data_IF_894728903363
#
_entry.id   IF_894728903363
#
_cell.length_a   1.000
_cell.length_b   1.000
_cell.length_c   1.000
_cell.angle_alpha   90.00
_cell.angle_beta   90.00
_cell.angle_gamma   90.00
#
_symmetry.space_group_name_H-M   'P 1'
#
loop_
_entity.id
_entity.type
_entity.pdbx_description
1 polymer ?
#
# COMPACT_ATOMS: atom_id res chain seq x y z
N UNK A 1 -16.78 -16.27 25.30
CA UNK A 1 -15.39 -16.47 25.78
C UNK A 1 -14.82 -17.14 24.32
N UNK A 2 -14.65 -16.07 24.05
CA UNK A 2 -13.59 -16.23 22.52
C UNK A 2 -12.48 -16.96 23.14
N UNK A 3 -12.15 -17.79 22.18
CA UNK A 3 -10.76 -18.74 22.62
C UNK A 3 -10.10 -17.41 22.29
N UNK A 4 -8.85 -17.47 22.41
CA UNK A 4 -8.01 -16.24 22.42
C UNK A 4 -6.96 -17.93 21.44
N UNK A 5 -7.44 -17.88 19.92
CA UNK A 5 -6.44 -18.69 19.34
C UNK A 5 -5.00 -17.97 19.23
N UNK A 6 -4.16 -18.57 20.42
CA UNK A 6 -2.97 -18.05 20.81
C UNK A 6 -2.15 -18.67 19.56
N UNK A 7 -1.44 -17.16 19.06
CA UNK A 7 -0.07 -17.12 18.53
C UNK A 7 0.58 -18.67 18.10
N UNK A 8 0.74 -19.49 17.42
CA UNK A 8 1.38 -20.73 17.32
C UNK A 8 2.96 -20.30 17.71
N UNK A 9 3.76 -21.37 18.73
CA UNK A 9 5.47 -21.14 18.80
C UNK A 9 6.25 -20.85 17.55
N UNK A 10 7.24 -20.15 16.93
CA UNK A 10 7.60 -19.83 16.48
C UNK A 10 8.43 -20.95 16.27
N UNK A 11 8.31 -22.30 15.90
CA UNK A 11 9.19 -23.38 15.35
C UNK A 11 10.67 -22.99 15.59
N UNK A 12 11.16 -21.91 14.81
CA UNK A 12 12.19 -21.85 13.96
C UNK A 12 12.39 -20.48 13.58
N UNK A 13 12.81 -19.32 14.71
CA UNK A 13 13.19 -18.42 14.43
C UNK A 13 14.34 -17.52 13.51
N UNK A 14 15.10 -18.45 12.64
CA UNK A 14 15.67 -18.49 11.33
C UNK A 14 14.99 -18.40 10.45
N UNK A 15 14.25 -18.95 10.45
CA UNK A 15 12.73 -19.20 9.23
C UNK A 15 12.05 -18.00 9.32
N UNK A 16 11.59 -17.80 7.75
CA UNK A 16 10.10 -16.54 7.58
C UNK A 16 9.62 -17.33 7.73
N UNK A 17 8.15 -16.69 8.40
CA UNK A 17 6.62 -17.54 8.44
C UNK A 17 6.06 -16.81 7.14
N UNK A 18 6.01 -18.07 6.39
CA UNK A 18 5.23 -17.84 5.19
C UNK A 18 4.33 -18.38 4.86
N UNK A 19 4.08 -19.83 5.24
CA UNK A 19 2.41 -20.73 5.47
C UNK A 19 1.89 -21.24 6.20
N UNK A 20 1.05 -22.01 6.45
CA UNK A 20 0.75 -23.03 7.04
C UNK A 20 -0.77 -22.78 8.23
N UNK A 21 -1.19 -21.49 7.96
CA UNK A 21 -2.13 -20.74 8.22
C UNK A 21 -3.35 -20.14 7.22
N UNK A 22 -3.12 -20.49 6.43
CA UNK A 22 -4.75 -20.31 5.18
C UNK A 22 -5.73 -20.52 5.87
N UNK A 23 -5.83 -21.72 6.26
CA UNK A 23 -7.61 -21.51 7.14
C UNK A 23 -7.82 -20.39 7.99
N UNK A 24 -7.09 -20.03 9.05
CA UNK A 24 -7.46 -19.33 9.91
C UNK A 24 -7.36 -18.10 9.74
N UNK A 25 -5.96 -17.53 8.66
CA UNK A 25 -6.09 -16.46 7.83
C UNK A 25 -7.52 -16.32 6.98
N UNK A 26 -8.08 -17.01 6.02
CA UNK A 26 -9.03 -17.14 5.51
C UNK A 26 -10.26 -16.90 6.14
N UNK A 27 -10.05 -17.38 7.18
CA UNK A 27 -11.13 -16.80 8.11
C UNK A 27 -11.20 -15.42 8.58
N UNK A 28 -10.39 -15.32 9.45
CA UNK A 28 -10.16 -13.76 9.66
C UNK A 28 -10.24 -12.57 8.53
N UNK A 29 -10.09 -13.15 7.54
CA UNK A 29 -10.36 -12.01 5.83
C UNK A 29 -11.62 -12.08 5.41
N UNK A 30 -11.88 -13.22 5.81
CA UNK A 30 -14.07 -12.95 5.59
C UNK A 30 -14.77 -12.26 6.09
N UNK A 31 -14.35 -11.95 7.16
CA UNK A 31 -15.17 -10.74 8.04
C UNK A 31 -15.37 -9.39 7.00
N UNK A 32 -16.94 -9.12 6.65
CA UNK A 32 -17.47 -7.85 6.13
C UNK A 32 -17.49 -6.90 7.30
N UNK A 33 -17.47 -7.40 8.45
CA UNK A 33 -17.06 -6.10 9.30
C UNK A 33 -16.45 -4.85 9.10
N UNK A 34 -16.77 -3.63 9.02
CA UNK A 34 -16.37 -2.19 9.16
C UNK A 34 -15.16 -2.11 9.89
N UNK A 35 -14.04 -1.57 9.58
CA UNK A 35 -13.07 -1.06 10.65
C UNK A 35 -12.90 0.32 11.36
N UNK A 36 -13.78 1.48 10.88
CA UNK A 36 -13.21 2.34 11.58
C UNK A 36 -14.55 3.33 11.84
N UNK A 37 -15.44 2.79 10.69
CA UNK A 37 -17.02 4.01 10.75
C UNK A 37 -17.63 3.61 11.99
N UNK A 38 -17.38 3.02 13.01
CA UNK A 38 -17.93 2.51 14.53
C UNK A 38 -17.48 3.22 15.67
N UNK A 39 -15.76 3.82 15.64
CA UNK A 39 -14.91 4.21 15.89
C UNK A 39 -13.85 5.67 15.59
N UNK A 40 -14.61 6.07 14.46
CA UNK A 40 -14.75 7.18 13.57
C UNK A 40 -14.89 8.44 14.26
N UNK A 41 -13.86 9.52 15.12
CA UNK A 41 -14.92 10.63 15.46
C UNK A 41 -14.59 11.77 13.64
N UNK A 42 -14.50 11.63 12.79
CA UNK A 42 -14.83 12.15 11.88
C UNK A 42 -16.38 12.62 11.53
N UNK A 43 -16.84 13.86 11.29
CA UNK A 43 -17.88 13.88 10.47
C UNK A 43 -17.47 14.19 8.83
N UNK A 44 -17.99 13.35 7.92
CA UNK A 44 -17.57 13.84 6.74
C UNK A 44 -18.73 14.92 6.00
N UNK A 45 -19.69 15.02 6.44
CA UNK A 45 -20.16 16.52 6.20
C UNK A 45 -19.50 18.09 6.82
N UNK A 46 -18.81 17.81 7.90
CA UNK A 46 -18.34 18.61 8.09
C UNK A 46 -16.82 19.01 7.57
N UNK A 47 -16.33 18.40 6.70
CA UNK A 47 -15.00 18.31 6.37
C UNK A 47 -14.97 18.79 4.74
N UNK A 48 -14.56 19.83 4.76
CA UNK A 48 -14.31 20.36 2.66
C UNK A 48 -13.29 19.27 2.27
N UNK A 49 -12.13 19.08 2.68
CA UNK A 49 -11.07 18.22 2.18
C UNK A 49 -10.56 17.14 2.89
N UNK A 50 -10.04 16.07 2.71
CA UNK A 50 -9.24 15.07 3.54
C UNK A 50 -7.65 15.24 2.99
N UNK A 51 -6.51 14.55 3.75
CA UNK A 51 -5.76 13.86 3.55
C UNK A 51 -5.20 12.58 4.19
N UNK A 52 -4.40 11.82 3.09
CA UNK A 52 -3.98 10.41 3.49
C UNK A 52 -2.26 10.43 3.19
N UNK A 53 -1.92 9.73 4.32
CA UNK A 53 -0.64 9.28 3.96
C UNK A 53 0.05 8.30 4.14
N UNK A 54 1.01 7.57 3.36
CA UNK A 54 1.52 6.10 4.07
C UNK A 54 2.83 6.18 3.69
N UNK A 55 3.40 5.64 4.51
CA UNK A 55 5.23 5.53 4.97
C UNK A 55 4.88 3.81 4.37
N UNK A 56 6.12 3.49 3.11
CA UNK A 56 6.47 2.96 2.77
C UNK A 56 7.60 2.17 3.34
N UNK A 57 8.37 0.98 4.22
CA UNK A 57 9.30 0.47 4.83
C UNK A 57 10.01 -0.74 4.13
N UNK A 58 11.10 -0.46 3.47
CA UNK A 58 11.70 -1.51 3.27
C UNK A 58 13.35 -1.75 3.76
N UNK A 59 13.82 -3.28 4.00
CA UNK A 59 15.02 -3.86 3.45
C UNK A 59 15.00 -5.05 2.91
N UNK A 60 15.86 -5.32 2.37
CA UNK A 60 16.00 -6.87 1.03
C UNK A 60 17.01 -7.61 1.78
N UNK A 61 16.23 -8.74 1.67
CA UNK A 61 16.76 -10.21 2.23
C UNK A 61 18.42 -10.38 1.69
N UNK A 62 19.46 -10.70 2.36
CA UNK A 62 20.62 -10.79 1.62
C UNK A 62 21.51 -11.60 2.08
N UNK A 63 22.21 -12.57 1.32
CA UNK A 63 23.05 -13.87 1.48
C UNK A 63 24.32 -13.52 2.41
N UNK A 64 24.23 -12.65 3.36
CA UNK A 64 25.84 -12.22 3.73
C UNK A 64 25.94 -12.74 5.16
N UNK A 65 25.37 -13.62 5.96
CA UNK A 65 25.41 -13.83 7.24
C UNK A 65 26.37 -15.03 7.36
N UNK A 66 26.81 -15.36 8.24
CA UNK A 66 28.14 -16.60 8.26
C UNK A 66 27.46 -17.90 7.38
N UNK A 67 28.72 -17.90 6.98
CA UNK A 67 28.00 -19.36 6.04
C UNK A 67 27.26 -19.05 4.85
N UNK A 68 26.81 -18.10 4.49
CA UNK A 68 26.17 -17.81 3.45
C UNK A 68 24.54 -17.32 3.60
N UNK A 69 24.36 -17.27 4.85
CA UNK A 69 23.07 -17.32 5.42
C UNK A 69 22.27 -15.98 5.11
N UNK A 70 21.07 -16.22 4.91
CA UNK A 70 19.78 -15.00 4.53
C UNK A 70 19.80 -14.01 6.11
N UNK A 71 19.96 -13.05 6.03
CA UNK A 71 20.28 -12.27 6.97
C UNK A 71 19.48 -11.42 6.21
N UNK A 72 18.43 -10.04 7.18
CA UNK A 72 17.84 -8.42 6.82
C UNK A 72 19.40 -7.56 6.62
N UNK A 73 19.41 -6.52 5.42
CA UNK A 73 20.28 -5.62 5.17
C UNK A 73 20.58 -5.07 6.08
N UNK A 74 19.67 -4.42 7.07
CA UNK A 74 19.38 -3.73 8.25
C UNK A 74 20.42 -4.90 9.87
N UNK A 75 20.90 -5.70 9.23
CA UNK A 75 21.76 -6.72 10.02
C UNK A 75 23.19 -6.53 10.04
N UNK A 76 23.09 -6.56 8.31
CA UNK A 76 24.73 -6.30 7.79
C UNK A 76 25.25 -5.13 8.24
N UNK A 77 24.29 -3.81 7.91
CA UNK A 77 24.55 -2.68 8.35
C UNK A 77 24.87 -2.62 9.45
N UNK A 78 24.27 -2.64 10.47
CA UNK A 78 24.96 -3.07 12.15
C UNK A 78 25.97 -3.61 12.35
N UNK A 79 26.57 -5.09 11.56
CA UNK A 79 27.74 -5.61 11.29
C UNK A 79 28.71 -4.87 11.06
N UNK A 80 28.84 -3.93 10.01
CA UNK A 80 29.59 -3.59 8.72
C UNK A 80 29.32 -1.84 9.05
N UNK A 81 29.18 -1.23 10.32
CA UNK A 81 28.76 0.27 10.47
C UNK A 81 29.75 0.76 9.59
N UNK A 82 30.91 0.49 9.13
CA UNK A 82 32.49 1.49 8.78
C UNK A 82 32.31 1.06 7.02
N UNK A 83 31.13 0.50 6.62
CA UNK A 83 31.68 0.49 4.67
C UNK A 83 30.48 1.27 4.31
N UNK A 84 30.81 1.82 3.23
CA UNK A 84 29.50 3.03 2.73
C UNK A 84 28.70 3.55 3.50
N UNK A 85 27.34 3.70 3.31
CA UNK A 85 26.17 4.23 3.74
C UNK A 85 25.67 3.62 4.99
N UNK A 86 26.58 2.36 5.68
CA UNK A 86 26.23 1.12 6.89
C UNK A 86 25.64 2.49 8.17
N UNK A 87 26.79 3.05 8.59
CA UNK A 87 26.47 4.07 9.53
C UNK A 87 24.73 4.70 9.72
N UNK A 88 24.38 4.46 8.59
CA UNK A 88 22.51 5.14 8.88
C UNK A 88 21.51 3.67 9.33
N UNK A 89 22.72 2.72 9.85
CA UNK A 89 21.54 1.75 10.21
C UNK A 89 20.99 2.22 11.79
N UNK A 90 21.06 2.86 12.02
CA UNK A 90 20.41 3.42 13.76
C UNK A 90 19.27 4.38 13.12
N UNK A 91 19.86 5.43 12.14
CA UNK A 91 18.75 6.33 11.67
C UNK A 91 17.29 5.41 11.10
N UNK A 92 17.65 4.33 9.95
CA UNK A 92 17.16 3.96 9.16
C UNK A 92 15.99 2.71 10.39
N UNK A 93 16.94 1.95 11.41
CA UNK A 93 16.10 1.74 12.54
C UNK A 93 14.74 2.44 13.12
N UNK A 94 15.38 3.44 13.19
CA UNK A 94 14.72 4.53 14.10
C UNK A 94 13.22 5.00 12.95
N UNK A 95 13.48 4.81 11.73
CA UNK A 95 12.35 4.89 10.73
C UNK A 95 11.21 4.15 10.95
N UNK A 96 11.68 3.01 11.45
CA UNK A 96 10.75 1.84 11.40
C UNK A 96 9.97 2.06 12.84
N UNK A 97 10.13 2.52 13.57
CA UNK A 97 9.88 2.31 15.20
C UNK A 97 9.14 4.03 15.43
N UNK A 98 9.62 4.73 15.22
CA UNK A 98 9.02 6.65 15.39
C UNK A 98 7.43 6.58 15.52
N UNK A 99 6.73 5.87 14.52
CA UNK A 99 5.32 5.86 14.28
C UNK A 99 4.70 5.39 15.97
N UNK A 100 5.57 4.40 16.52
CA UNK A 100 5.19 4.03 17.78
C UNK A 100 5.44 5.17 18.75
N UNK A 101 5.98 6.00 18.87
CA UNK A 101 6.27 7.35 19.84
C UNK A 101 5.40 8.48 19.55
N UNK A 102 5.53 8.46 17.87
CA UNK A 102 4.64 10.01 17.86
C UNK A 102 3.30 10.10 18.01
N UNK A 103 2.48 8.42 17.51
CA UNK A 103 1.04 8.06 17.62
C UNK A 103 0.56 8.44 19.23
N UNK A 104 1.07 8.11 20.08
CA UNK A 104 0.55 8.01 21.61
C UNK A 104 1.02 9.50 22.00
N UNK A 105 2.24 9.89 21.98
CA UNK A 105 2.50 11.43 22.00
C UNK A 105 1.32 12.58 21.51
N UNK A 106 0.98 12.27 20.16
CA UNK A 106 0.22 13.26 19.70
C UNK A 106 -1.01 12.97 20.07
N UNK A 107 -2.09 12.02 20.38
CA UNK A 107 -2.75 11.65 20.89
C UNK A 107 -2.77 12.19 22.36
N UNK A 108 -1.92 11.96 23.57
CA UNK A 108 -1.80 12.52 24.44
C UNK A 108 -2.44 13.74 24.48
N UNK A 109 -1.52 14.81 23.58
CA UNK A 109 -1.52 16.30 23.54
C UNK A 109 -3.19 16.90 22.84
N UNK A 110 -4.24 15.91 23.05
CA UNK A 110 -5.44 15.85 22.41
C UNK A 110 -5.08 15.90 20.46
N UNK A 111 -4.02 15.92 19.72
CA UNK A 111 -4.36 15.34 18.76
C UNK A 111 -4.74 14.17 17.84
N UNK A 112 -5.37 14.14 16.73
CA UNK A 112 -6.08 13.53 15.63
C UNK A 112 -4.97 12.52 14.77
N UNK A 113 -4.24 12.31 14.99
CA UNK A 113 -3.58 11.44 14.02
C UNK A 113 -3.79 10.24 13.03
N UNK A 114 -3.64 10.66 11.59
CA UNK A 114 -4.00 9.27 10.67
C UNK A 114 -2.69 9.32 10.09
N UNK A 115 -2.19 7.50 10.15
CA UNK A 115 -0.98 7.61 9.32
C UNK A 115 -1.16 5.90 8.71
N UNK A 116 -0.96 5.45 7.30
CA UNK A 116 -0.88 4.12 6.40
C UNK A 116 0.42 3.45 6.62
N UNK A 117 0.85 2.17 7.15
CA UNK A 117 1.91 1.49 7.47
C UNK A 117 1.82 1.05 6.14
N UNK A 118 3.44 0.80 5.49
CA UNK A 118 3.34 -0.39 4.53
C UNK A 118 4.65 -0.98 4.77
N UNK A 119 4.71 -2.02 5.15
CA UNK A 119 5.80 -3.21 5.52
C UNK A 119 6.33 -3.93 5.34
N UNK A 120 7.35 -4.41 3.92
CA UNK A 120 7.57 -5.20 3.35
C UNK A 120 8.07 -6.73 4.39
N UNK A 121 7.73 -7.97 3.48
CA UNK A 121 7.79 -9.38 4.83
C UNK A 121 9.09 -9.05 5.15
N UNK A 122 10.02 -9.21 3.84
CA UNK A 122 11.53 -9.05 4.33
C UNK A 122 11.83 -8.04 5.91
N UNK A 123 11.50 -7.22 5.33
CA UNK A 123 11.77 -6.09 6.71
C UNK A 123 11.31 -6.95 8.04
N UNK A 124 10.20 -7.34 7.86
CA UNK A 124 9.34 -7.63 9.65
C UNK A 124 9.73 -8.68 10.16
N UNK A 125 10.39 -9.98 8.88
CA UNK A 125 11.35 -11.32 9.48
C UNK A 125 12.71 -10.43 9.49
N UNK A 126 13.29 -9.66 8.94
CA UNK A 126 14.35 -8.71 9.60
C UNK A 126 14.58 -8.54 10.67
N UNK A 127 13.30 -7.60 11.11
CA UNK A 127 13.46 -7.09 12.36
C UNK A 127 13.43 -7.89 13.54
N UNK A 128 12.59 -9.24 13.24
CA UNK A 128 12.16 -10.47 14.23
C UNK A 128 13.79 -10.99 14.05
N UNK A 129 14.31 -11.30 13.56
CA UNK A 129 15.46 -12.42 12.85
C UNK A 129 16.28 -11.82 13.89
N UNK A 130 16.87 -10.47 13.98
CA UNK A 130 17.62 -9.37 14.46
C UNK A 130 17.20 -9.28 16.15
N UNK A 131 16.24 -9.58 16.67
CA UNK A 131 15.46 -9.31 17.84
C UNK A 131 15.17 -8.44 18.49
N UNK A 132 15.07 -7.46 17.54
CA UNK A 132 14.91 -5.87 17.37
C UNK A 132 13.64 -5.36 17.98
N UNK A 133 13.22 -6.24 19.53
CA UNK A 133 11.85 -5.72 20.21
C UNK A 133 11.48 -4.26 20.45
N UNK A 134 12.70 -3.22 20.67
CA UNK A 134 12.43 -2.02 20.65
C UNK A 134 11.84 -1.88 19.51
N UNK A 135 11.87 -2.03 18.21
CA UNK A 135 10.71 -1.80 17.48
C UNK A 135 9.68 -2.32 17.36
N UNK A 136 9.58 -4.18 17.50
CA UNK A 136 8.45 -4.62 17.32
C UNK A 136 7.54 -4.30 18.42
N UNK A 137 7.83 -3.67 19.98
CA UNK A 137 6.87 -3.81 20.93
C UNK A 137 6.17 -2.35 20.67
N UNK A 138 6.83 -1.26 19.79
CA UNK A 138 6.38 -0.21 19.55
C UNK A 138 5.19 -0.11 18.22
N UNK A 139 5.33 -0.95 17.78
CA UNK A 139 4.53 -1.20 16.32
C UNK A 139 3.32 -2.12 17.10
N UNK A 140 3.16 -3.06 17.79
CA UNK A 140 2.64 -3.85 18.07
C UNK A 140 1.94 -3.28 19.37
N UNK A 141 2.37 -2.11 19.62
CA UNK A 141 1.52 -0.60 21.06
C UNK A 141 0.45 0.01 20.06
N UNK A 142 0.94 0.24 18.86
CA UNK A 142 0.00 1.12 18.08
C UNK A 142 -1.02 0.61 17.78
N UNK A 143 -0.52 -0.58 17.03
CA UNK A 143 -1.30 -1.82 16.30
C UNK A 143 -2.51 -2.54 16.57
N UNK A 144 -1.82 -3.46 17.87
CA UNK A 144 -3.21 -3.87 18.84
C UNK A 144 -3.79 -2.74 20.12
N UNK A 145 -3.66 -2.19 20.63
CA UNK A 145 -4.21 -1.42 21.64
C UNK A 145 -5.50 -0.62 21.07
N UNK A 146 -6.62 -0.72 21.43
CA UNK A 146 -7.98 -0.27 21.45
C UNK A 146 -7.96 0.91 20.53
N UNK A 147 -6.70 1.35 21.76
CA UNK A 147 -6.81 3.52 21.58
C UNK A 147 -5.81 4.03 20.69
N UNK A 148 -5.22 3.15 19.49
CA UNK A 148 -4.71 3.91 18.58
C UNK A 148 -4.93 2.85 17.04
N UNK A 149 -5.73 2.15 17.40
CA UNK A 149 -6.71 1.55 16.09
C UNK A 149 -7.00 2.51 14.93
N UNK A 150 -7.66 3.61 15.62
CA UNK A 150 -8.36 4.76 14.76
C UNK A 150 -7.21 5.11 13.73
N UNK A 151 -6.32 5.36 14.56
CA UNK A 151 -5.11 6.59 13.84
C UNK A 151 -4.25 5.57 13.29
N UNK A 152 -3.76 4.41 12.81
CA UNK A 152 -2.95 3.83 12.65
C UNK A 152 -3.89 2.51 11.43
N UNK A 153 -3.81 2.86 10.00
CA UNK A 153 -4.29 1.06 9.15
C UNK A 153 -2.72 1.11 8.75
N UNK A 154 -2.82 -0.46 8.95
CA UNK A 154 -1.90 -1.32 7.98
C UNK A 154 -2.40 -1.31 6.65
N UNK A 155 -1.40 -1.74 5.46
CA UNK A 155 -1.27 -2.10 4.07
C UNK A 155 -0.96 -2.80 3.69
N UNK A 156 -1.30 -3.67 3.13
CA UNK A 156 -0.75 -4.99 2.58
C UNK A 156 0.24 -5.01 1.57
N UNK A 157 1.25 -5.79 1.60
CA UNK A 157 2.47 -5.78 0.27
C UNK A 157 2.90 -6.89 -0.24
N UNK A 158 4.02 -7.52 -0.82
CA UNK A 158 4.74 -8.26 -1.25
C UNK A 158 5.22 -8.64 -0.01
N UNK A 159 5.43 -10.16 0.40
CA UNK A 159 6.46 -10.80 1.06
C UNK A 159 8.02 -10.08 0.86
N UNK A 160 8.21 -10.22 -0.29
CA UNK A 160 9.58 -10.15 -0.99
C UNK A 160 10.06 -8.74 -1.76
N UNK A 161 8.89 -8.03 -1.56
CA UNK A 161 8.94 -6.38 -2.31
C UNK A 161 9.39 -6.89 -3.86
N UNK A 162 8.73 -7.64 -4.21
CA UNK A 162 8.72 -8.01 -5.79
C UNK A 162 7.78 -7.02 -6.68
N UNK A 163 8.51 -6.70 -7.93
CA UNK A 163 8.20 -5.59 -8.50
C UNK A 163 6.84 -6.89 -9.74
N UNK A 164 5.78 -5.93 -9.03
CA UNK A 164 4.79 -6.73 -9.98
C UNK A 164 4.62 -7.31 -11.65
N UNK A 165 5.06 -6.83 -12.29
CA UNK A 165 4.83 -7.23 -13.67
C UNK A 165 6.28 -8.19 -13.90
N UNK A 166 7.20 -8.38 -13.19
CA UNK A 166 8.19 -8.90 -13.40
C UNK A 166 7.96 -10.81 -12.24
N UNK A 167 6.58 -10.76 -11.85
CA UNK A 167 6.65 -11.69 -10.65
C UNK A 167 5.88 -12.48 -11.65
N UNK A 168 6.41 -13.59 -12.17
CA UNK A 168 5.89 -14.86 -12.38
C UNK A 168 3.90 -15.05 -11.91
N UNK A 169 3.14 -15.46 -12.72
CA UNK A 169 1.55 -15.06 -12.39
C UNK A 169 1.39 -16.03 -11.23
N UNK A 170 1.57 -17.19 -11.28
CA UNK A 170 1.60 -18.07 -9.95
C UNK A 170 1.84 -17.67 -8.68
N UNK A 171 2.66 -16.76 -8.90
CA UNK A 171 3.78 -16.17 -7.33
C UNK A 171 3.32 -15.29 -7.00
N UNK A 172 2.37 -14.55 -7.62
CA UNK A 172 1.76 -12.78 -7.09
C UNK A 172 0.57 -13.34 -5.68
N UNK A 173 -0.29 -14.40 -6.20
CA UNK A 173 -1.21 -14.93 -4.57
C UNK A 173 -0.13 -14.73 -4.07
N UNK A 174 0.80 -15.91 -3.98
CA UNK A 174 2.46 -16.83 -2.71
C UNK A 174 2.39 -15.50 -2.12
N UNK A 175 3.32 -14.66 -2.63
CA UNK A 175 4.02 -13.48 -1.98
C UNK A 175 2.89 -12.67 -0.79
N UNK A 176 1.51 -12.60 -1.24
CA UNK A 176 0.59 -11.70 -0.80
C UNK A 176 0.09 -12.57 0.99
N UNK A 177 -0.13 -13.93 0.31
CA UNK A 177 -0.62 -14.54 1.52
C UNK A 177 1.01 -14.59 2.21
N UNK A 178 2.17 -14.75 1.72
CA UNK A 178 3.31 -14.67 2.71
C UNK A 178 3.20 -13.70 3.58
N UNK A 179 3.08 -12.79 2.61
CA UNK A 179 3.13 -11.47 3.84
C UNK A 179 2.09 -11.68 4.86
N UNK A 180 0.77 -11.89 4.69
CA UNK A 180 -0.37 -12.00 5.69
C UNK A 180 0.20 -13.06 6.49
N UNK A 181 0.50 -14.22 6.70
CA UNK A 181 1.58 -15.41 7.81
C UNK A 181 2.57 -14.11 8.31
N UNK A 182 3.38 -13.69 7.72
CA UNK A 182 4.68 -12.66 8.66
C UNK A 182 3.94 -12.05 9.35
N UNK A 183 3.16 -11.13 8.87
CA UNK A 183 1.85 -10.54 9.41
C UNK A 183 1.08 -10.49 11.13
N UNK A 184 0.45 -11.62 10.56
CA UNK A 184 -0.18 -12.14 11.93
C UNK A 184 0.99 -12.89 12.73
N UNK A 185 1.92 -13.11 12.22
CA UNK A 185 3.23 -13.98 13.29
C UNK A 185 3.36 -12.88 14.23
N UNK A 186 3.54 -11.60 14.25
CA UNK A 186 3.81 -10.58 14.77
C UNK A 186 2.62 -9.63 15.42
N UNK A 187 1.15 -9.25 14.65
CA UNK A 187 0.41 -8.70 15.48
C UNK A 187 -1.28 -9.53 15.53
N UNK A 188 -0.99 -10.84 15.47
CA UNK A 188 -1.86 -11.36 15.35
C UNK A 188 -3.25 -11.28 14.85
N UNK A 189 -3.86 -11.97 14.43
CA UNK A 189 -5.64 -12.43 13.70
C UNK A 189 -6.31 -11.44 13.56
N UNK A 190 -6.36 -10.74 15.12
CA UNK A 190 -7.55 -9.17 15.04
C UNK A 190 -6.80 -8.17 14.11
N UNK A 191 -5.70 -8.05 13.95
CA UNK A 191 -5.06 -7.17 13.61
C UNK A 191 -5.00 -6.98 11.82
N UNK A 192 -5.15 -8.41 11.63
CA UNK A 192 -5.09 -8.53 9.88
C UNK A 192 -6.09 -8.77 9.21
N UNK A 193 -7.53 -8.60 10.24
CA UNK A 193 -8.81 -8.30 10.03
C UNK A 193 -8.95 -7.06 9.83
N UNK A 194 -8.33 -5.96 9.85
CA UNK A 194 -8.19 -4.72 9.76
C UNK A 194 -7.79 -4.28 8.63
N UNK A 195 -6.70 -5.01 7.67
CA UNK A 195 -5.90 -4.75 6.76
C UNK A 195 -6.64 -4.34 5.58
N UNK A 196 -7.47 -3.36 4.93
CA UNK A 196 -8.10 -3.48 3.80
C UNK A 196 -7.34 -2.96 2.58
N UNK A 197 -6.85 -2.42 2.43
CA UNK A 197 -6.19 -1.78 1.92
C UNK A 197 -4.58 -2.41 1.35
N UNK A 198 -3.95 -1.83 0.05
CA UNK A 198 -2.71 -2.75 -0.45
C UNK A 198 -2.00 -1.97 -1.25
N UNK A 199 -0.45 -1.96 -1.19
CA UNK A 199 0.42 -1.07 -1.83
C UNK A 199 1.38 -2.14 -2.64
N UNK A 200 1.15 -1.69 -4.07
CA UNK A 200 2.30 -2.75 -4.83
C UNK A 200 3.86 -2.11 -4.28
N UNK A 201 4.55 -2.91 -4.49
CA UNK A 201 6.12 -2.91 -4.31
C UNK A 201 6.05 -1.35 -5.59
N UNK A 202 7.17 -0.73 -5.33
CA UNK A 202 7.55 0.60 -6.26
C UNK A 202 6.14 1.20 -6.83
N UNK A 203 5.42 1.19 -6.19
CA UNK A 203 3.91 1.63 -6.26
C UNK A 203 3.95 1.02 -7.94
N UNK A 204 3.92 -0.15 -8.60
CA UNK A 204 4.14 -0.34 -9.77
C UNK A 204 3.23 -1.11 -10.43
N UNK A 205 2.05 -0.38 -11.03
CA UNK A 205 1.15 -1.16 -11.46
C UNK A 205 1.38 -1.91 -12.66
N UNK A 206 0.77 -3.31 -12.63
CA UNK A 206 1.52 -3.99 -14.34
C UNK A 206 0.09 -3.73 -15.41
N UNK A 207 0.43 -3.48 -16.32
CA UNK A 207 -0.15 -3.19 -17.72
C UNK A 207 -0.44 -4.06 -18.60
N UNK A 208 0.33 -4.81 -18.25
CA UNK A 208 -0.07 -6.49 -19.16
C UNK A 208 -1.56 -7.16 -18.35
N UNK A 209 -2.52 -7.31 -19.42
CA UNK A 209 -4.00 -7.91 -19.13
C UNK A 209 -4.25 -8.79 -18.05
N UNK A 210 -3.74 -9.79 -18.58
CA UNK A 210 -3.19 -11.07 -17.57
C UNK A 210 -2.43 -11.02 -16.21
N UNK A 211 -2.13 -10.34 -16.24
CA UNK A 211 -1.00 -9.87 -14.69
C UNK A 211 -1.53 -9.44 -13.78
N UNK A 212 -2.09 -7.97 -14.44
CA UNK A 212 -3.38 -6.96 -14.14
C UNK A 212 -5.03 -7.86 -13.16
N UNK A 213 -5.54 -8.66 -14.22
CA UNK A 213 -6.73 -9.33 -13.80
C UNK A 213 -6.05 -10.66 -12.68
N UNK A 214 -5.02 -11.25 -13.05
CA UNK A 214 -3.87 -11.88 -11.73
C UNK A 214 -4.18 -11.56 -10.44
N UNK A 215 -3.32 -10.05 -10.49
CA UNK A 215 -3.04 -9.51 -9.11
C UNK A 215 -4.65 -9.17 -8.95
N UNK A 216 -5.57 -8.31 -9.69
CA UNK A 216 -6.90 -8.13 -8.64
C UNK A 216 -7.66 -9.05 -8.16
N UNK A 217 -7.77 -10.45 -8.96
CA UNK A 217 -8.50 -11.48 -8.59
C UNK A 217 -7.77 -12.20 -7.13
N UNK A 218 -6.34 -12.39 -7.04
CA UNK A 218 -5.29 -12.68 -5.81
C UNK A 218 -5.75 -12.00 -4.88
N UNK A 219 -5.84 -10.25 -5.15
CA UNK A 219 -6.33 -9.14 -4.15
C UNK A 219 -7.65 -9.38 -2.97
N UNK A 220 -8.69 -9.24 -4.18
CA UNK A 220 -9.69 -9.94 -3.71
C UNK A 220 -9.70 -10.92 -2.71
N UNK A 221 -9.41 -12.02 -3.40
CA UNK A 221 -9.53 -13.83 -3.00
C UNK A 221 -8.88 -13.40 -1.28
N UNK A 222 -7.49 -12.83 -1.25
CA UNK A 222 -6.90 -12.33 -0.15
C UNK A 222 -7.90 -11.43 1.00
N UNK A 223 -8.91 -10.56 0.58
CA UNK A 223 -9.61 -10.23 1.43
C UNK A 223 -9.14 -8.40 1.64
N UNK A 224 -8.76 -7.88 0.23
CA UNK A 224 -7.88 -6.41 0.00
C UNK A 224 -9.89 -6.08 -0.29
N UNK A 225 -9.59 -4.75 -0.19
CA UNK A 225 -11.15 -4.18 -0.46
C UNK A 225 -10.55 -3.20 -1.72
N UNK A 226 -9.27 -2.58 -1.14
CA UNK A 226 -8.69 -1.43 -1.99
C UNK A 226 -7.82 -1.58 -2.37
N UNK A 227 -6.97 -0.50 -3.30
CA UNK A 227 -4.94 -0.55 -3.77
C UNK A 227 -4.97 0.82 -3.65
N UNK A 228 -3.67 1.04 -3.48
CA UNK A 228 -3.15 2.06 -3.67
C UNK A 228 -2.28 2.60 -5.32
N UNK A 229 -2.89 3.32 -6.58
CA UNK A 229 -1.83 3.41 -7.41
C UNK A 229 -1.61 4.85 -7.89
N UNK A 230 -0.47 5.05 -8.48
CA UNK A 230 0.16 6.22 -8.82
C UNK A 230 -0.46 6.96 -10.08
N UNK A 231 -0.97 8.25 -10.31
CA UNK A 231 -1.84 8.22 -11.03
C UNK A 231 -1.38 8.61 -12.68
N UNK A 232 0.01 8.30 -12.87
CA UNK A 232 -0.09 8.23 -14.29
C UNK A 232 -0.05 6.85 -14.50
N UNK A 233 0.04 5.33 -13.48
CA UNK A 233 0.02 4.15 -14.23
C UNK A 233 -1.51 4.03 -14.36
N UNK A 234 -2.25 5.02 -14.37
CA UNK A 234 -3.91 4.75 -14.77
C UNK A 234 -4.41 5.59 -15.42
N UNK A 235 -5.17 5.34 -16.32
CA UNK A 235 -6.19 5.97 -17.56
C UNK A 235 -7.21 6.40 -17.27
N UNK A 236 -8.46 7.29 -18.55
CA UNK A 236 -10.18 6.41 -18.27
C UNK A 236 -10.19 5.29 -19.38
N UNK A 237 -10.96 5.20 -19.01
CA UNK A 237 -11.37 3.78 -20.32
C UNK A 237 -11.22 4.48 -21.80
N UNK A 238 -11.27 5.70 -22.24
CA UNK A 238 -11.09 6.25 -23.73
C UNK A 238 -9.45 6.84 -23.16
N UNK A 239 -8.35 6.78 -22.56
CA UNK A 239 -7.15 6.58 -22.33
C UNK A 239 -6.98 8.07 -21.87
N UNK A 240 -7.67 8.84 -21.58
CA UNK A 240 -7.28 10.26 -21.40
C UNK A 240 -6.53 9.96 -19.66
N UNK A 241 -5.70 11.01 -19.44
CA UNK A 241 -5.38 11.18 -17.59
C UNK A 241 -6.15 11.21 -17.07
N UNK A 242 -6.32 10.82 -16.07
CA UNK A 242 -6.74 11.15 -14.83
C UNK A 242 -7.49 12.19 -14.12
N UNK A 243 -8.51 13.07 -14.31
CA UNK A 243 -9.02 14.44 -13.82
C UNK A 243 -9.23 14.71 -12.97
N UNK A 244 -9.95 13.83 -11.79
CA UNK A 244 -10.04 14.60 -10.19
C UNK A 244 -9.29 12.74 -9.35
N UNK A 245 -8.19 13.56 -9.29
CA UNK A 245 -7.18 11.81 -8.88
C UNK A 245 -7.77 12.05 -7.69
N UNK A 246 -8.67 12.81 -6.84
CA UNK A 246 -8.70 13.17 -5.37
C UNK A 246 -10.05 12.46 -4.86
N UNK A 247 -10.41 11.68 -5.99
CA UNK A 247 -11.62 10.83 -6.04
C UNK A 247 -11.31 8.98 -5.97
N UNK A 248 -12.22 8.30 -5.12
CA UNK A 248 -11.55 6.58 -5.30
C UNK A 248 -12.33 6.55 -6.57
N UNK A 249 -11.61 5.55 -7.39
CA UNK A 249 -11.63 5.23 -8.58
C UNK A 249 -11.99 4.02 -8.80
N UNK A 250 -12.99 3.07 -9.53
CA UNK A 250 -12.97 1.43 -10.12
C UNK A 250 -11.79 1.23 -10.98
N UNK A 251 -10.51 0.61 -10.44
CA UNK A 251 -9.71 0.20 -11.39
C UNK A 251 -9.79 -1.38 -12.44
N UNK A 252 -10.28 -1.20 -13.13
CA UNK A 252 -11.05 -2.79 -14.63
C UNK A 252 -9.71 -2.97 -15.03
N UNK A 253 -9.83 -4.51 -14.80
CA UNK A 253 -9.23 -5.41 -15.13
C UNK A 253 -9.62 -6.35 -15.82
N UNK A 254 -8.96 -6.09 -17.63
CA UNK A 254 -9.84 -7.34 -18.04
C UNK A 254 -8.74 -7.92 -18.44
N UNK A 255 -9.01 -9.55 -18.69
CA UNK A 255 -7.45 -10.12 -18.96
C UNK A 255 -7.79 -10.89 -20.60
N UNK A 256 -6.86 -11.56 -21.13
CA UNK A 256 -6.84 -11.97 -22.25
C UNK A 256 -8.04 -12.96 -22.91
N UNK A 257 -8.58 -13.52 -21.96
CA UNK A 257 -9.92 -14.32 -22.11
C UNK A 257 -11.34 -13.88 -22.37
N UNK A 258 -10.74 -12.69 -22.19
CA UNK A 258 -12.53 -11.22 -22.06
C UNK A 258 -12.82 -11.70 -20.95
N UNK A 259 -11.95 -12.32 -19.57
CA UNK A 259 -12.96 -12.02 -18.21
C UNK A 259 -12.62 -11.17 -17.57
N UNK A 260 -13.29 -10.09 -17.22
CA UNK A 260 -13.48 -8.86 -15.95
C UNK A 260 -13.54 -8.93 -14.72
N UNK A 261 -13.06 -7.75 -14.20
CA UNK A 261 -13.08 -8.07 -12.75
C UNK A 261 -12.27 -6.75 -12.06
N UNK A 262 -12.90 -5.96 -11.05
CA UNK A 262 -12.75 -4.63 -10.77
C UNK A 262 -12.30 -4.60 -9.20
N UNK A 263 -11.47 -3.44 -8.82
CA UNK A 263 -11.02 -3.15 -7.21
C UNK A 263 -10.92 -1.87 -7.33
N UNK A 264 -11.33 -1.34 -6.03
CA UNK A 264 -11.22 0.40 -5.74
C UNK A 264 -9.73 0.75 -5.43
N UNK A 265 -9.44 1.97 -6.32
CA UNK A 265 -8.11 2.33 -5.94
C UNK A 265 -7.71 4.03 -5.40
N UNK A 266 -7.40 4.18 -4.62
CA UNK A 266 -6.91 5.26 -4.18
C UNK A 266 -5.34 5.90 -4.98
N UNK A 267 -5.61 7.00 -5.43
CA UNK A 267 -4.70 7.57 -6.76
C UNK A 267 -3.44 8.29 -5.79
N UNK A 268 -2.54 7.82 -5.73
CA UNK A 268 -1.35 8.67 -5.43
C UNK A 268 -0.87 9.71 -6.39
N UNK A 269 -1.57 11.64 -6.37
CA UNK A 269 -1.14 12.56 -7.06
C UNK A 269 0.61 12.73 -7.65
N UNK A 270 0.55 12.92 -8.25
CA UNK A 270 2.01 13.30 -8.71
C UNK A 270 2.86 14.66 -7.67
N UNK A 271 4.18 14.36 -7.54
CA UNK A 271 4.88 15.52 -6.99
C UNK A 271 6.30 14.46 -6.32
N UNK A 272 7.29 15.48 -5.98
CA UNK A 272 8.46 14.64 -5.68
C UNK A 272 8.44 13.51 -4.09
N UNK A 273 8.65 12.76 -4.78
CA UNK A 273 8.04 11.20 -4.21
C UNK A 273 8.90 11.42 -2.53
N UNK A 274 10.17 11.57 -2.05
CA UNK A 274 10.72 11.99 -0.93
C UNK A 274 10.08 12.91 -0.50
N UNK A 275 9.85 14.40 -1.07
CA UNK A 275 9.63 15.53 -0.51
C UNK A 275 8.50 15.72 -0.15
N UNK A 276 7.40 14.97 -0.55
CA UNK A 276 6.05 15.77 -0.16
C UNK A 276 5.71 15.30 0.99
N UNK A 277 5.83 13.71 1.42
CA UNK A 277 5.25 13.53 2.58
C UNK A 277 6.31 13.85 3.90
N UNK A 278 7.44 14.22 3.15
CA UNK A 278 8.47 15.09 4.40
C UNK A 278 8.26 16.26 4.97
N UNK A 279 7.50 16.65 4.17
CA UNK A 279 7.10 18.23 4.32
C UNK A 279 5.63 18.33 4.50
N UNK A 280 5.05 17.32 4.77
CA UNK A 280 3.28 16.65 4.72
C UNK A 280 2.56 17.85 3.84
N UNK A 281 3.10 17.97 2.18
CA UNK A 281 2.57 18.67 1.87
C UNK A 281 1.11 18.40 1.39
N UNK A 282 0.59 16.90 1.21
CA UNK A 282 -0.82 16.39 1.32
C UNK A 282 -1.82 17.04 1.89
N UNK A 283 -1.31 17.28 3.19
CA UNK A 283 -2.05 18.21 4.43
C UNK A 283 -2.38 19.66 3.63
N UNK A 284 -0.86 20.20 3.77
CA UNK A 284 -1.30 22.09 2.73
C UNK A 284 -1.84 22.00 1.62
N UNK A 285 -2.09 20.84 0.43
CA UNK A 285 -2.67 20.82 -0.71
C UNK A 285 -4.25 20.09 -0.43
N UNK A 286 -4.65 19.94 0.58
CA UNK A 286 -6.05 19.83 1.10
C UNK A 286 -6.89 20.88 1.33
N UNK A 287 -6.31 21.54 2.53
CA UNK A 287 -6.27 23.46 2.55
C UNK A 287 -7.15 23.68 1.54
N UNK A 288 -6.64 23.65 -0.19
CA UNK A 288 -6.61 24.66 -0.90
C UNK A 288 -7.83 23.64 -1.86
N UNK A 289 -8.54 22.94 -1.23
CA UNK A 289 -9.46 21.31 -2.12
C UNK A 289 -11.14 21.99 -1.06
N UNK A 290 -12.22 22.06 -2.27
CA UNK A 290 -13.22 22.32 -1.73
C UNK A 290 -13.68 20.59 -1.87
N UNK A 291 -15.18 20.29 -1.55
CA UNK A 291 -16.14 19.42 -1.56
C UNK A 291 -16.33 19.19 -3.22
N UNK A 292 -16.45 18.22 -3.51
CA UNK A 292 -17.26 17.77 -4.99
C UNK A 292 -17.88 16.67 -4.78
N UNK A 293 -18.96 16.76 -6.06
CA UNK A 293 -19.77 15.88 -6.54
C UNK A 293 -19.42 14.52 -6.78
N UNK A 294 -19.95 13.67 -6.11
CA UNK A 294 -19.68 12.20 -6.49
C UNK A 294 -21.09 11.24 -6.63
N UNK A 295 -21.51 10.58 -7.40
CA UNK A 295 -22.46 10.14 -7.38
C UNK A 295 -23.68 10.83 -7.10
N UNK A 296 -24.70 11.33 -6.06
CA UNK A 296 -25.58 12.16 -5.44
C UNK A 296 -25.21 12.78 -4.35
N UNK A 297 -23.69 12.30 -3.61
CA UNK A 297 -23.03 13.23 -2.65
C UNK A 297 -22.48 14.32 -2.92
N UNK A 298 -22.14 15.22 -2.39
CA UNK A 298 -20.99 16.30 -2.09
C UNK A 298 -20.31 15.57 -0.95
N UNK A 299 -18.87 15.82 -1.49
CA UNK A 299 -17.74 14.71 -0.47
C UNK A 299 -16.85 15.15 -0.35
N UNK A 300 -15.98 15.92 0.86
CA UNK A 300 -13.87 15.80 0.73
C UNK A 300 -13.77 15.12 -0.15
N UNK A 301 -13.06 15.49 -0.89
CA UNK A 301 -11.89 14.79 -1.81
C UNK A 301 -10.84 14.43 -0.63
N UNK A 302 -10.00 13.18 -1.49
CA UNK A 302 -8.74 12.95 -0.43
C UNK A 302 -7.29 13.18 -1.26
N UNK A 303 -6.76 13.94 -0.85
CA UNK A 303 -5.22 14.29 -1.29
C UNK A 303 -4.87 12.61 -0.35
N UNK A 304 -4.51 11.84 -1.50
CA UNK A 304 -3.32 10.67 -0.92
C UNK A 304 -1.95 10.63 -1.42
N UNK A 305 -0.92 10.06 -0.07
CA UNK A 305 -0.04 10.24 -0.72
C UNK A 305 1.12 9.16 -0.14
N UNK A 306 2.23 8.68 -0.48
CA UNK A 306 2.81 7.71 -0.26
C UNK A 306 4.47 8.09 -0.92
N UNK A 307 5.23 7.35 0.28
CA UNK A 307 6.63 7.52 0.73
C UNK A 307 7.23 6.80 1.14
N UNK A 308 8.70 6.08 0.85
CA UNK A 308 9.69 5.54 1.77
C UNK A 308 9.90 6.22 2.79
N UNK A 309 9.94 5.55 3.72
CA UNK A 309 9.94 6.17 5.20
C UNK A 309 11.40 6.47 5.54
N UNK A 310 12.23 5.73 5.02
CA UNK A 310 13.84 5.63 5.22
C UNK A 310 14.42 6.56 4.12
N UNK A 311 13.61 7.28 3.24
CA UNK A 311 14.59 7.86 1.81
C UNK A 311 15.06 8.98 2.22
N UNK A 312 16.51 9.58 2.49
CA UNK A 312 17.06 10.80 1.88
C UNK A 312 16.90 11.63 3.09
N UNK A 313 17.44 12.88 3.39
CA UNK A 313 18.12 13.67 4.39
C UNK A 313 16.32 14.15 4.79
N UNK A 314 15.54 13.98 4.05
CA UNK A 314 13.85 15.20 4.55
C UNK A 314 13.04 13.99 4.89
N UNK A 315 12.93 13.05 4.61
CA UNK A 315 12.23 12.00 5.65
C UNK A 315 12.72 11.64 6.89
N UNK A 316 14.09 11.48 6.78
CA UNK A 316 14.84 11.16 7.97
C UNK A 316 14.74 12.54 9.30
N UNK A 317 15.36 13.29 8.94
CA UNK A 317 15.31 14.50 9.46
C UNK A 317 13.88 16.09 9.61
N UNK A 318 13.06 15.79 8.48
CA UNK A 318 12.15 17.09 8.34
C UNK A 318 10.99 15.98 8.86
N UNK A 319 10.30 15.60 8.12
CA UNK A 319 9.26 14.51 8.22
C UNK A 319 9.18 14.62 9.73
N UNK A 320 9.79 13.66 11.08
CA UNK A 320 9.08 13.92 12.18
C UNK A 320 8.72 15.66 12.70
N UNK A 321 9.59 16.97 12.52
CA UNK A 321 8.78 18.26 12.77
C UNK A 321 7.90 18.54 11.84
N UNK A 322 7.46 18.25 10.47
CA UNK A 322 6.61 18.32 9.93
C UNK A 322 5.43 17.71 10.01
N UNK A 323 5.26 16.45 10.54
CA UNK A 323 4.33 15.63 10.72
C UNK A 323 3.66 15.75 12.18
N UNK A 324 4.24 16.05 13.43
CA UNK A 324 3.76 16.90 14.52
C UNK A 324 3.27 17.96 14.04
N UNK A 325 3.86 19.03 13.40
CA UNK A 325 3.05 19.96 12.66
C UNK A 325 2.21 19.91 12.37
N UNK A 326 1.63 19.24 11.33
CA UNK A 326 0.75 19.36 10.58
C UNK A 326 -0.88 18.83 11.76
N UNK A 327 -0.69 18.22 12.23
CA UNK A 327 -1.48 17.24 13.19
C UNK A 327 -1.24 18.64 14.50
N UNK A 328 -0.60 19.37 14.94
CA UNK A 328 -1.42 20.47 16.22
C UNK A 328 -2.11 21.29 14.97
N UNK A 329 -1.76 21.79 13.81
CA UNK A 329 -2.51 23.12 13.17
C UNK A 329 -4.08 22.13 12.77
N UNK A 330 -3.73 20.88 12.10
CA UNK A 330 -5.22 20.37 11.99
C UNK A 330 -6.30 20.25 13.40
N UNK A 331 -5.88 20.32 14.35
CA UNK A 331 -6.29 20.68 15.93
C UNK A 331 -7.30 22.17 15.44
N UNK A 332 -6.43 22.58 14.92
CA UNK A 332 -7.38 24.28 14.93
C UNK A 332 -7.92 24.75 13.56
N UNK A 333 -8.09 23.78 12.49
CA UNK A 333 -8.66 23.93 11.49
C UNK A 333 -9.47 22.78 11.19
N UNK A 334 -10.75 22.90 11.94
CA UNK A 334 -11.88 21.57 11.82
C UNK A 334 -12.42 21.60 10.39
N UNK A 335 -12.10 22.09 9.01
CA UNK A 335 -12.44 21.66 7.79
C UNK A 335 -11.61 20.34 6.97
N UNK A 336 -10.32 20.62 7.26
CA UNK A 336 -9.15 19.21 6.85
C UNK A 336 -9.01 18.20 8.03
N UNK A 337 -9.27 17.27 7.51
CA UNK A 337 -8.86 16.09 8.85
C UNK A 337 -8.29 15.02 7.68
N UNK A 338 -6.84 14.42 8.49
CA UNK A 338 -6.16 13.53 8.32
C UNK A 338 -7.41 11.96 8.17
N UNK A 339 -7.49 11.00 7.15
CA UNK A 339 -8.29 10.17 7.15
C UNK A 339 -7.49 8.81 6.59
N UNK A 340 -7.64 7.46 7.31
CA UNK A 340 -7.19 6.61 6.74
C UNK A 340 -7.58 6.08 5.46
N UNK A 341 -7.27 5.09 4.34
CA UNK A 341 -8.05 4.61 3.17
C UNK A 341 -9.21 3.96 3.78
N UNK A 342 -9.25 2.86 4.47
CA UNK A 342 -10.40 2.54 4.49
C UNK A 342 -11.03 3.38 5.13
N UNK A 343 -10.87 3.96 6.34
CA UNK A 343 -11.91 4.78 7.39
C UNK A 343 -12.45 5.60 5.92
N UNK A 344 -11.93 6.24 5.18
CA UNK A 344 -12.37 7.19 3.99
C UNK A 344 -13.69 6.46 3.22
N UNK A 345 -13.33 5.27 2.71
CA UNK A 345 -13.98 4.35 1.58
C UNK A 345 -15.46 4.09 2.78
N UNK A 346 -15.06 3.47 3.99
CA UNK A 346 -16.54 3.69 4.84
C UNK A 346 -17.23 4.74 5.25
N UNK A 347 -16.67 5.65 5.22
CA UNK A 347 -17.53 7.61 5.46
C UNK A 347 -18.40 7.47 4.27
N UNK A 348 -17.82 7.04 3.17
CA UNK A 348 -18.52 7.40 2.11
C UNK A 348 -19.40 6.32 2.05
N UNK A 349 -19.17 4.94 2.03
CA UNK A 349 -20.42 3.74 2.28
C UNK A 349 -21.33 4.59 3.33
N UNK A 350 -21.53 4.85 4.12
CA UNK A 350 -22.39 5.45 5.05
C UNK A 350 -22.65 6.30 4.84
N UNK A 351 -22.19 7.49 4.03
CA UNK A 351 -22.75 8.72 3.06
C UNK A 351 -23.52 8.19 1.88
N UNK A 352 -23.65 6.91 1.86
CA UNK A 352 -24.75 5.98 0.38
C UNK A 352 -23.94 6.33 -1.06
N UNK A 353 -22.54 6.39 -0.91
CA UNK A 353 -22.03 6.33 -1.78
C UNK A 353 -21.15 4.79 -2.33
N UNK A 354 -21.39 4.38 -3.61
CA UNK A 354 -21.10 2.85 -3.69
C UNK A 354 -19.95 3.11 -4.52
N UNK A 355 -19.28 1.54 -4.58
CA UNK A 355 -18.35 1.52 -6.04
C UNK A 355 -18.81 1.87 -7.05
N UNK A 356 -19.86 1.24 -7.41
CA UNK A 356 -21.07 1.83 -8.28
C UNK A 356 -20.91 3.66 -9.18
N UNK A 357 -20.69 4.51 -8.11
CA UNK A 357 -20.42 5.85 -8.45
C UNK A 357 -19.05 5.93 -8.59
N UNK A 358 -17.85 5.19 -8.69
CA UNK A 358 -16.89 5.70 -8.37
C UNK A 358 -16.98 5.67 -10.20
N UNK A 359 -15.41 7.02 -10.73
CA UNK A 359 -14.97 6.73 -12.02
C UNK A 359 -14.66 6.02 -12.49
N UNK A 360 -14.59 5.24 -13.90
CA UNK A 360 -13.78 4.13 -14.00
C UNK A 360 -12.45 4.11 -14.48
N UNK A 361 -11.14 3.15 -14.35
CA UNK A 361 -10.11 3.71 -15.08
C UNK A 361 -9.12 2.11 -15.11
N UNK A 362 -8.66 2.31 -15.92
CA UNK A 362 -7.43 1.26 -16.71
C UNK A 362 -5.89 1.36 -16.40
N UNK A 363 -5.44 0.57 -16.34
CA UNK A 363 -4.08 0.39 -16.41
C UNK A 363 -3.89 1.20 -17.59
N UNK A 364 -2.29 2.44 -17.72
CA UNK A 364 -1.84 2.71 -18.95
C UNK A 364 -1.78 2.32 -20.03
N UNK A 365 -2.21 2.07 -21.33
CA UNK A 365 -1.92 1.66 -22.48
C UNK A 365 -3.03 0.70 -22.45
N UNK A 366 -3.83 0.47 -22.00
CA UNK A 366 -4.61 -0.42 -22.27
C UNK A 366 -5.38 0.31 -23.23
N UNK A 367 -5.77 1.25 -23.32
CA UNK A 367 -6.86 2.03 -24.16
C UNK A 367 -6.69 1.25 -25.68
N UNK A 368 -5.18 1.86 -26.17
CA UNK A 368 -4.75 0.79 -27.57
C UNK A 368 -4.71 -0.17 -27.19
N UNK A 369 -4.57 -0.81 -26.56
CA UNK A 369 -4.88 -2.53 -26.81
C UNK A 369 -6.59 -2.88 -27.15
N UNK A 370 -7.34 -2.45 -26.56
CA UNK A 370 -8.78 -2.65 -26.33
C UNK A 370 -9.75 -2.02 -27.63
N UNK A 371 -8.91 -1.07 -27.60
CA UNK A 371 -9.78 -0.06 -28.77
C UNK A 371 -9.30 -0.50 -30.15
N UNK A 372 -8.53 -2.11 -30.38
CA UNK A 372 -8.01 -2.30 -31.64
C UNK A 372 -8.31 -3.80 -31.57
N UNK A 373 -9.10 -4.41 -30.70
CA UNK A 373 -9.79 -5.64 -30.56
C UNK A 373 -10.95 -5.80 -30.96
N UNK A 374 -11.57 -6.30 -31.51
CA UNK A 374 -13.33 -6.31 -31.23
C UNK A 374 -13.84 -7.32 -29.68
N UNK A 375 -14.65 -7.68 -29.39
CA UNK A 375 -15.16 -8.49 -28.23
C UNK A 375 -15.40 -9.58 -28.43
N UNK A 376 -15.65 -10.15 -29.80
CA UNK A 376 -15.21 -11.58 -30.31
C UNK A 376 -13.89 -12.07 -30.93
N UNK A 377 -12.73 -11.07 -30.53
CA UNK A 377 -11.44 -11.24 -31.31
C UNK A 377 -10.66 -11.54 -29.98
N UNK A 378 -11.17 -11.27 -28.80
CA UNK A 378 -10.45 -11.21 -27.32
C UNK A 378 -9.78 -12.82 -27.26
N UNK A 379 -8.75 -12.95 -27.32
CA UNK A 379 -8.13 -14.56 -27.39
C UNK A 379 -6.56 -14.32 -27.00
N UNK A 380 -5.73 -15.37 -26.01
CA UNK A 380 -4.42 -15.17 -25.62
C UNK A 380 -3.18 -14.97 -27.16
N UNK A 381 -3.77 -15.46 -27.73
CA UNK A 381 -3.16 -15.61 -28.75
C UNK A 381 -2.96 -13.91 -29.79
N UNK A 382 -4.64 -13.30 -30.03
CA UNK A 382 -4.31 -12.23 -30.61
C UNK A 382 -3.91 -11.03 -29.86
N UNK A 383 -4.52 -10.97 -28.47
CA UNK A 383 -4.40 -9.97 -27.37
C UNK A 383 -2.22 -10.04 -27.52
N UNK A 384 -1.46 -11.18 -27.20
CA UNK A 384 -0.17 -11.56 -27.63
C UNK A 384 0.76 -10.73 -28.96
N UNK A 385 -0.04 -10.75 -29.92
CA UNK A 385 0.26 -10.54 -31.38
C UNK A 385 0.04 -8.85 -31.41
N UNK A 386 -1.35 -8.75 -30.81
CA UNK A 386 -1.27 -7.10 -30.43
C UNK A 386 -0.33 -6.07 -29.32
N UNK A 387 -0.15 -6.76 -28.33
CA UNK A 387 0.95 -6.20 -27.30
C UNK A 387 2.02 -6.22 -28.26
N UNK A 388 2.47 -7.16 -28.93
CA UNK A 388 4.07 -7.09 -29.71
C UNK A 388 3.75 -6.09 -31.00
N UNK A 389 2.72 -5.74 -31.49
CA UNK A 389 2.36 -4.86 -32.53
C UNK A 389 2.47 -3.48 -32.24
N UNK A 390 2.14 -3.28 -30.48
CA UNK A 390 1.82 -2.26 -29.90
C UNK A 390 3.54 -1.76 -29.39
N UNK A 391 4.17 -2.65 -28.68
CA UNK A 391 5.39 -2.49 -28.51
C UNK A 391 6.57 -1.89 -29.37
N UNK A 392 5.97 -1.95 -30.61
CA UNK A 392 7.01 -1.76 -31.92
C UNK A 392 6.11 -0.05 -31.85
N UNK A 393 5.37 0.38 -31.39
CA UNK A 393 5.10 2.19 -31.68
C UNK A 393 5.32 2.29 -30.43
N UNK A 394 6.26 1.91 -29.00
CA UNK A 394 6.60 2.64 -28.58
C UNK A 394 5.58 2.75 -26.88
N UNK A 395 4.46 1.45 -27.14
CA UNK A 395 3.88 1.13 -25.91
C UNK A 395 3.97 -0.38 -25.26
N UNK A 396 4.83 -0.18 -24.26
CA UNK A 396 5.18 -1.33 -23.86
C UNK A 396 4.17 -1.45 -22.64
N UNK A 397 4.22 -3.32 -22.55
CA UNK A 397 3.18 -3.72 -21.18
C UNK A 397 4.43 -4.61 -20.06
N UNK A 398 5.13 -3.59 -19.61
CA UNK A 398 5.91 -4.12 -18.32
C UNK A 398 5.38 -3.61 -16.95
N UNK A 399 4.63 -2.77 -17.29
CA UNK A 399 4.63 -1.74 -15.82
C UNK A 399 4.96 -0.34 -15.95
N UNK A 400 4.38 0.11 -15.35
CA UNK A 400 4.87 1.46 -14.75
C UNK A 400 5.61 1.94 -13.42
N UNK A 401 6.39 2.49 -12.87
CA UNK A 401 7.04 2.29 -11.93
C UNK A 401 7.49 3.95 -11.06
N UNK A 402 7.49 4.55 -10.19
CA UNK A 402 8.36 5.56 -9.30
C UNK A 402 9.35 5.86 -10.16
N UNK A 403 10.59 4.97 -10.55
CA UNK A 403 11.78 5.38 -11.71
C UNK A 403 11.06 5.75 -13.29
N UNK A 404 10.19 6.33 -13.83
CA UNK A 404 9.98 5.91 -15.19
C UNK A 404 11.42 5.94 -15.99
N UNK A 405 12.37 6.04 -15.54
CA UNK A 405 13.89 5.61 -16.32
C UNK A 405 14.42 4.18 -16.01
N UNK A 406 14.00 3.28 -15.32
CA UNK A 406 14.59 2.21 -14.98
C UNK A 406 13.34 0.92 -15.15
N UNK A 407 13.75 -0.33 -16.80
CA UNK A 407 13.19 -1.26 -16.96
C UNK A 407 13.47 -2.30 -15.85
N UNK A 408 12.36 -2.90 -14.67
CA UNK A 408 12.63 -3.36 -14.14
C UNK A 408 12.22 -5.14 -14.68
N UNK A 409 12.06 -5.25 -16.06
CA UNK A 409 12.02 -6.95 -16.90
C UNK A 409 13.09 -6.70 -17.52
N UNK A 410 14.73 -5.48 -17.78
CA UNK A 410 15.68 -5.97 -18.78
C UNK A 410 15.97 -6.95 -18.10
N UNK A 411 16.35 -7.42 -16.90
CA UNK A 411 17.23 -8.01 -16.10
C UNK A 411 16.53 -9.70 -16.05
N UNK A 412 14.92 -10.07 -16.01
CA UNK A 412 14.35 -11.16 -15.82
C UNK A 412 13.64 -11.64 -17.19
N UNK A 413 14.48 -11.28 -18.02
CA UNK A 413 13.81 -12.02 -19.56
C UNK A 413 13.92 -13.49 -19.60
N UNK A 414 15.48 -14.22 -18.68
CA UNK A 414 15.61 -15.44 -18.98
C UNK A 414 14.79 -16.01 -17.64
N UNK A 415 13.61 -15.30 -16.78
CA UNK A 415 13.17 -16.12 -15.51
C UNK A 415 11.82 -16.00 -15.73
N UNK A 416 11.60 -15.31 -16.72
CA UNK A 416 9.69 -15.25 -16.90
C UNK A 416 9.27 -16.28 -18.08
#
# INVERSE_FOLDING_TARGET
>A
MSAVMSVPAIDNPALPMLCGWEASIKGARCSGQSVFVERTNLDLDGLSAGFAIALHMHQPTIPAGPGGQLIGHLQYMFEHAYEGDNHNAGPFAYCYARMGDFIPELIHQGCNPRVMLDYSGNLLWGIQQMGRSDILDKLKGITCDSRYQPHVEWLGTFWGHAVAAATPLPDIPLHIKAWQHQFVSIFGLEALKRVRGFSLPEMQLPNHPDALYTLVIALKDSGYHWMMVQEHTVETLTGEGIQQPHLPHRLIARNSHGQETSITVLIKTQGSDTKLIGQMQPYYEAKTLGKVTLGHQNIPPLVSQISDGENGGVMMNEFPGAFKRAWYETQQDCRVAGINGTEYLELLAAAGVHEGDFPTCQAVGQHHLWRSLLEDEITPERVRNKIATLAANNITFTGDSWTNDRSWTEGYANVI
#
